data_IF_382653517339
#
_entry.id   IF_382653517339
#
_cell.length_a   1.000
_cell.length_b   1.000
_cell.length_c   1.000
_cell.angle_alpha   90.00
_cell.angle_beta   90.00
_cell.angle_gamma   90.00
#
_symmetry.space_group_name_H-M   'P 1'
#
loop_
_entity.id
_entity.type
_entity.pdbx_description
1 polymer ?
#
# COMPACT_ATOMS: atom_id res chain seq x y z
N UNK A 1 -15.36 -6.34 -6.13
CA UNK A 1 -14.39 -5.13 -6.16
C UNK A 1 -13.13 -5.29 -6.97
N UNK A 2 -12.69 -4.11 -7.65
CA UNK A 2 -11.34 -4.34 -8.02
C UNK A 2 -9.87 -4.11 -7.58
N UNK A 3 -8.90 -4.63 -7.28
CA UNK A 3 -8.09 -4.95 -6.81
C UNK A 3 -6.84 -4.85 -7.60
N UNK A 4 -6.13 -4.00 -7.41
CA UNK A 4 -4.99 -3.07 -8.38
C UNK A 4 -3.38 -3.47 -7.97
N UNK A 5 -2.53 -4.61 -8.38
CA UNK A 5 -1.04 -4.50 -7.52
C UNK A 5 -0.11 -3.75 -8.33
N UNK A 6 0.25 -2.92 -7.05
CA UNK A 6 1.38 -1.98 -7.14
C UNK A 6 2.79 -2.78 -7.13
N UNK A 7 3.75 -2.71 -7.97
CA UNK A 7 5.23 -3.22 -7.81
C UNK A 7 6.01 -2.26 -7.70
N UNK A 8 6.94 -2.01 -6.60
CA UNK A 8 8.29 -1.32 -6.01
C UNK A 8 7.22 -0.56 -4.99
N UNK A 9 8.56 0.63 -4.15
CA UNK A 9 7.77 1.38 -3.57
C UNK A 9 8.29 3.10 -3.43
N UNK A 10 8.70 3.31 -4.81
CA UNK A 10 8.98 4.62 -4.68
C UNK A 10 8.08 5.82 -5.06
N UNK A 11 8.35 6.99 -4.64
CA UNK A 11 7.42 7.92 -4.64
C UNK A 11 5.63 8.03 -5.93
N UNK A 12 6.21 7.72 -7.27
CA UNK A 12 5.54 7.18 -8.26
C UNK A 12 4.55 5.99 -7.57
N UNK A 13 4.71 4.80 -7.14
CA UNK A 13 3.97 4.26 -6.53
C UNK A 13 3.25 4.07 -5.26
N UNK A 14 3.82 4.94 -4.28
CA UNK A 14 3.24 5.10 -3.02
C UNK A 14 1.87 6.23 -3.99
N UNK A 15 2.82 7.37 -4.79
CA UNK A 15 0.99 8.20 -5.29
C UNK A 15 0.39 7.65 -6.19
N UNK A 16 0.67 6.60 -6.60
CA UNK A 16 -0.79 5.85 -7.52
C UNK A 16 -1.19 5.33 -6.58
N UNK A 17 -1.05 4.77 -5.76
CA UNK A 17 -1.23 3.79 -4.40
C UNK A 17 -2.34 5.06 -3.29
N UNK A 18 -2.06 6.10 -3.82
CA UNK A 18 -2.96 6.90 -2.63
C UNK A 18 -4.47 7.35 -3.94
N UNK A 19 -3.72 7.91 -5.03
CA UNK A 19 -4.92 7.70 -5.91
C UNK A 19 -5.76 6.57 -6.47
N UNK A 20 -5.43 5.82 -5.83
CA UNK A 20 -6.44 4.40 -6.18
C UNK A 20 -7.31 3.92 -5.11
N UNK A 21 -6.57 4.04 -3.93
CA UNK A 21 -7.42 4.06 -2.51
C UNK A 21 -8.13 5.10 -2.64
N UNK A 22 -7.92 6.53 -2.69
CA UNK A 22 -9.10 7.08 -3.22
C UNK A 22 -9.96 7.58 -3.99
N UNK A 23 -9.88 6.81 -5.19
CA UNK A 23 -10.78 6.40 -5.89
C UNK A 23 -11.95 5.00 -5.92
N UNK A 24 -11.68 4.72 -4.84
CA UNK A 24 -12.55 3.82 -3.59
C UNK A 24 -12.16 2.22 -4.55
N UNK A 25 -11.10 1.33 -4.90
CA UNK A 25 -9.82 0.75 -5.38
C UNK A 25 -9.24 0.19 -3.86
N UNK A 26 -9.34 -1.29 -4.10
CA UNK A 26 -8.55 -1.69 -3.07
C UNK A 26 -6.75 -1.95 -3.83
N UNK A 27 -5.47 -1.86 -3.10
CA UNK A 27 -3.97 -1.96 -3.47
C UNK A 27 -3.68 -2.86 -2.56
N UNK A 28 -2.95 -3.91 -3.87
CA UNK A 28 -1.40 -4.45 -3.22
C UNK A 28 0.00 -4.08 -3.29
N UNK A 29 0.53 -3.52 -2.58
CA UNK A 29 1.60 -2.52 -2.61
C UNK A 29 2.84 -3.81 -2.87
N UNK A 30 3.47 -3.90 -3.17
CA UNK A 30 4.48 -5.49 -3.40
C UNK A 30 5.66 -4.62 -3.10
N UNK A 31 7.07 -4.98 -2.29
CA UNK A 31 7.95 -3.91 -2.56
C UNK A 31 9.25 -5.49 -2.25
N UNK A 32 10.29 -5.20 -2.67
CA UNK A 32 11.64 -5.59 -2.38
C UNK A 32 11.80 -5.54 -0.61
N UNK A 33 11.65 -3.93 -0.21
CA UNK A 33 12.17 -3.97 0.99
C UNK A 33 11.05 -4.51 1.94
N UNK A 34 11.63 -5.41 2.89
CA UNK A 34 10.80 -6.12 4.03
C UNK A 34 9.48 -4.98 4.77
N UNK A 35 10.16 -3.72 4.81
CA UNK A 35 9.32 -2.06 4.93
C UNK A 35 9.42 -1.76 4.57
N UNK A 36 9.47 -0.81 3.54
CA UNK A 36 9.41 0.00 2.53
C UNK A 36 9.49 1.36 2.97
N UNK A 37 10.36 2.21 3.26
CA UNK A 37 10.71 3.85 3.84
C UNK A 37 9.55 4.29 2.53
N UNK A 38 8.31 5.31 3.69
CA UNK A 38 7.40 6.06 2.58
C UNK A 38 6.65 5.24 3.96
N UNK A 39 6.16 6.10 4.60
CA UNK A 39 4.57 6.35 4.99
C UNK A 39 3.68 6.74 3.80
N UNK A 40 2.70 5.97 3.74
CA UNK A 40 1.93 7.06 2.74
C UNK A 40 1.67 7.99 3.63
N UNK A 41 1.65 8.91 3.71
CA UNK A 41 1.50 10.02 4.65
C UNK A 41 0.21 10.48 5.47
N UNK A 42 -1.07 9.57 5.27
CA UNK A 42 -2.00 8.67 6.25
C UNK A 42 -1.73 7.72 7.07
N UNK A 43 -0.58 7.21 6.53
CA UNK A 43 -0.06 6.09 7.81
C UNK A 43 0.63 7.06 9.08
N UNK A 44 0.99 7.96 8.36
CA UNK A 44 2.22 9.22 9.19
C UNK A 44 1.38 9.71 10.35
N UNK A 45 0.18 9.57 10.13
CA UNK A 45 -1.14 9.96 11.71
C UNK A 45 -0.40 8.87 12.94
N UNK A 46 0.47 8.22 12.66
CA UNK A 46 1.15 6.98 13.72
C UNK A 46 2.21 7.44 14.67
N UNK A 47 2.47 8.68 14.46
CA UNK A 47 3.66 9.45 14.41
C UNK A 47 3.16 10.52 15.56
N UNK A 48 2.79 9.70 17.00
CA UNK A 48 2.44 10.75 17.94
C UNK A 48 0.83 10.81 18.88
N UNK A 49 0.12 10.33 18.18
CA UNK A 49 -1.39 9.94 18.50
C UNK A 49 -1.59 8.88 18.97
N UNK A 50 -1.52 7.80 20.30
CA UNK A 50 -1.80 6.75 20.86
C UNK A 50 -3.72 6.59 20.72
N UNK A 51 -4.36 7.76 20.10
CA UNK A 51 -5.84 7.73 19.72
C UNK A 51 -6.16 7.62 18.37
N UNK A 52 -5.44 8.09 17.60
CA UNK A 52 -5.78 7.77 16.30
C UNK A 52 -5.06 6.56 15.26
N UNK A 53 -4.82 5.84 16.18
CA UNK A 53 -4.37 4.35 15.69
C UNK A 53 -5.62 3.82 14.89
N UNK A 54 -5.93 3.62 14.14
CA UNK A 54 -6.47 2.90 13.22
C UNK A 54 -6.32 1.65 13.49
N UNK A 55 -7.49 0.92 13.77
CA UNK A 55 -7.48 -0.51 14.34
C UNK A 55 -6.38 -1.27 13.11
N UNK A 56 -5.22 -1.72 13.73
CA UNK A 56 -4.49 -2.59 12.88
C UNK A 56 -5.15 -3.69 12.02
N UNK A 57 -6.22 -4.40 12.37
CA UNK A 57 -7.23 -5.25 12.37
C UNK A 57 -8.84 -4.90 11.76
N UNK A 58 -9.23 -5.28 10.39
CA UNK A 58 -10.29 -4.68 10.37
C UNK A 58 -11.14 -5.25 11.03
N UNK A 59 -12.23 -4.30 11.38
CA UNK A 59 -13.37 -5.03 12.07
C UNK A 59 -14.39 -6.13 10.90
N UNK A 60 -14.91 -7.62 11.35
CA UNK A 60 -15.00 -8.32 11.14
C UNK A 60 -16.44 -7.75 10.24
N UNK A 61 -16.31 -8.33 8.59
CA UNK A 61 -16.82 -8.01 7.63
C UNK A 61 -16.53 -6.75 6.78
N UNK A 62 -15.79 -6.22 7.31
CA UNK A 62 -14.42 -4.91 6.50
C UNK A 62 -13.97 -5.71 5.53
N UNK A 63 -13.59 -4.61 4.52
CA UNK A 63 -12.33 -5.51 3.15
C UNK A 63 -11.03 -4.61 3.31
N UNK A 64 -9.52 -4.64 3.84
CA UNK A 64 -9.00 -4.24 4.17
C UNK A 64 -8.66 -3.78 2.55
N UNK A 65 -8.06 -2.42 2.27
CA UNK A 65 -8.35 -1.58 1.04
C UNK A 65 -6.68 -1.78 0.59
N UNK A 66 -6.09 -1.57 1.43
CA UNK A 66 -4.21 -1.13 1.87
C UNK A 66 -3.65 -3.17 2.31
N UNK A 67 -3.09 -3.89 1.08
CA UNK A 67 -2.09 -4.84 1.87
C UNK A 67 -0.89 -4.51 1.14
N UNK A 68 0.49 -4.78 2.14
CA UNK A 68 1.71 -4.74 1.94
C UNK A 68 2.17 -6.20 1.64
N UNK A 69 2.69 -6.50 0.69
CA UNK A 69 3.55 -7.39 0.57
C UNK A 69 4.97 -7.20 0.90
N UNK A 70 5.88 -7.47 1.52
CA UNK A 70 7.28 -6.79 1.80
C UNK A 70 8.16 -7.93 1.50
N UNK A 71 9.28 -7.56 1.26
CA UNK A 71 10.33 -9.13 1.01
C UNK A 71 10.20 -9.61 0.22
N UNK A 72 9.82 -9.18 -1.51
CA UNK A 72 9.20 -9.83 -2.67
C UNK A 72 9.54 -9.00 -3.79
N UNK A 73 10.86 -9.53 -4.44
CA UNK A 73 11.58 -9.54 -5.95
C UNK A 73 10.37 -9.70 -7.04
N UNK A 74 9.61 -9.05 -7.50
CA UNK A 74 9.10 -9.24 -8.73
C UNK A 74 9.44 -8.94 -10.01
N UNK A 75 10.14 -10.03 -10.87
CA UNK A 75 10.58 -9.76 -11.67
C UNK A 75 11.02 -10.85 -12.97
N UNK A 76 11.52 -11.46 -13.87
CA UNK A 76 11.99 -12.14 -14.37
C UNK A 76 12.91 -13.40 -13.35
N UNK A 77 13.69 -12.43 -13.17
CA UNK A 77 15.02 -13.01 -12.64
C UNK A 77 14.16 -12.52 -10.54
N UNK A 78 13.14 -12.93 -10.30
CA UNK A 78 12.50 -12.30 -8.93
C UNK A 78 12.22 -13.92 -8.35
N UNK A 79 11.69 -13.46 -7.21
CA UNK A 79 11.46 -14.52 -6.30
C UNK A 79 9.52 -14.73 -6.69
N UNK A 80 8.70 -14.18 -7.53
CA UNK A 80 7.89 -14.01 -8.54
C UNK A 80 8.14 -13.45 -9.80
N UNK A 81 7.18 -13.87 -10.43
CA UNK A 81 7.34 -13.00 -11.93
C UNK A 81 5.82 -12.21 -12.49
N UNK A 82 5.75 -11.18 -13.01
CA UNK A 82 4.55 -10.19 -13.29
C UNK A 82 3.38 -11.02 -13.66
N UNK A 83 3.42 -12.04 -14.49
CA UNK A 83 2.62 -13.07 -15.28
C UNK A 83 2.00 -13.56 -13.93
N UNK A 84 2.66 -14.26 -13.40
CA UNK A 84 2.38 -14.95 -11.99
C UNK A 84 1.74 -14.11 -11.30
N UNK A 85 2.28 -13.41 -10.63
CA UNK A 85 1.11 -12.16 -9.78
C UNK A 85 -0.51 -11.99 -10.34
N UNK A 86 -0.38 -11.57 -11.92
CA UNK A 86 -1.16 -12.00 -12.76
C UNK A 86 -2.33 -12.80 -12.32
N UNK A 87 -1.79 -13.82 -12.70
CA UNK A 87 -2.45 -15.10 -12.97
C UNK A 87 -2.98 -15.64 -11.17
N UNK A 88 -2.26 -15.14 -10.34
CA UNK A 88 -2.82 -15.96 -9.24
C UNK A 88 -3.43 -14.87 -8.80
N UNK A 89 -3.61 -13.71 -9.11
CA UNK A 89 -4.60 -12.35 -8.34
C UNK A 89 -6.07 -13.12 -9.48
N UNK A 90 -5.54 -13.23 -10.54
CA UNK A 90 -7.10 -13.57 -11.43
C UNK A 90 -7.99 -15.01 -10.85
N UNK A 91 -7.69 -15.55 -9.59
CA UNK A 91 -8.08 -16.47 -9.13
C UNK A 91 -8.95 -16.02 -8.02
N UNK A 92 -9.06 -14.55 -7.33
CA UNK A 92 -9.86 -13.81 -6.81
C UNK A 92 -9.43 -14.44 -4.86
N UNK A 93 -8.58 -15.52 -5.08
CA UNK A 93 -8.06 -15.84 -3.57
C UNK A 93 -6.68 -14.97 -3.24
N UNK A 94 -6.97 -14.26 -2.53
CA UNK A 94 -5.90 -13.27 -1.84
C UNK A 94 -4.53 -13.99 -1.74
N UNK A 95 -4.79 -15.29 -0.76
CA UNK A 95 -3.66 -15.58 0.00
C UNK A 95 -3.05 -16.33 -0.89
N UNK A 96 -3.27 -16.79 -2.25
CA UNK A 96 -2.37 -17.73 -3.28
C UNK A 96 -0.95 -17.01 -3.58
N UNK A 97 -0.49 -15.66 -3.70
CA UNK A 97 0.73 -14.80 -4.13
C UNK A 97 1.53 -15.46 -2.96
N UNK A 98 1.00 -15.16 -1.08
CA UNK A 98 1.71 -15.47 -0.01
C UNK A 98 2.38 -17.32 -0.17
N UNK A 99 1.14 -17.98 -0.34
CA UNK A 99 1.11 -19.15 -0.45
C UNK A 99 2.22 -19.76 -1.26
N UNK A 100 2.32 -19.17 -2.57
CA UNK A 100 3.42 -19.28 -3.57
C UNK A 100 4.81 -19.14 -3.25
N UNK A 101 4.70 -17.95 -2.37
CA UNK A 101 5.76 -17.63 -2.03
C UNK A 101 6.34 -18.33 -1.23
N UNK A 102 5.43 -18.79 0.29
CA UNK A 102 5.91 -19.62 1.39
C UNK A 102 6.37 -21.01 0.62
N UNK A 103 6.03 -21.38 -0.50
CA UNK A 103 5.84 -22.59 -1.23
C UNK A 103 7.25 -22.83 -1.74
N UNK A 104 8.05 -21.83 -2.11
CA UNK A 104 9.18 -21.64 -2.58
C UNK A 104 10.57 -20.92 -1.48
N UNK A 105 9.66 -21.33 -0.16
CA UNK A 105 10.47 -20.67 0.72
C UNK A 105 11.04 -19.76 0.87
N UNK A 106 10.42 -18.57 0.40
CA UNK A 106 10.50 -16.74 0.46
C UNK A 106 10.37 -16.73 1.87
N UNK A 107 10.27 -15.67 2.36
CA UNK A 107 10.20 -15.05 3.20
C UNK A 107 9.24 -13.84 2.97
N UNK A 108 8.29 -13.72 3.50
CA UNK A 108 7.07 -12.24 3.36
C UNK A 108 6.76 -11.79 3.95
N UNK A 109 7.18 -10.59 4.47
CA UNK A 109 6.17 -9.52 5.21
C UNK A 109 4.81 -8.66 4.99
N UNK A 110 3.80 -9.20 5.42
CA UNK A 110 2.64 -8.67 5.26
C UNK A 110 1.89 -8.01 6.36
N UNK A 111 1.57 -7.01 5.89
CA UNK A 111 0.92 -6.08 6.68
C UNK A 111 -0.86 -5.46 5.78
N UNK A 112 -2.19 -5.53 6.21
CA UNK A 112 -3.36 -4.94 5.60
C UNK A 112 -3.79 -3.24 6.74
N UNK A 113 -4.64 -3.38 6.16
CA UNK A 113 -5.28 -2.40 6.69
C UNK A 113 -6.40 -0.86 5.64
N UNK A 114 -6.58 0.35 6.25
CA UNK A 114 -7.88 1.24 5.47
C UNK A 114 -9.03 0.38 5.74
N UNK A 115 -9.78 -0.28 6.30
CA UNK A 115 -10.91 -0.89 6.26
C UNK A 115 -12.03 0.33 5.99
N UNK A 116 -11.65 1.52 6.03
CA UNK A 116 -12.98 2.70 5.79
C UNK A 116 -12.74 3.24 4.22
N UNK A 117 -13.47 3.88 3.64
CA UNK A 117 -13.21 4.78 2.68
C UNK A 117 -12.34 5.95 3.36
N UNK A 118 -11.39 6.33 2.38
CA UNK A 118 -10.28 7.38 2.87
C UNK A 118 -11.30 8.68 2.35
N UNK A 119 -11.99 9.70 3.18
CA UNK A 119 -12.53 10.60 3.10
C UNK A 119 -11.94 11.62 2.82
N UNK A 120 -11.15 12.16 4.24
CA UNK A 120 -10.29 13.34 3.99
C UNK A 120 -9.13 13.78 3.25
N UNK A 121 -9.69 14.16 1.88
CA UNK A 121 -8.32 14.48 0.77
C UNK A 121 -8.02 15.87 1.15
N UNK A 122 -6.42 15.57 1.08
CA UNK A 122 -5.38 16.60 1.20
C UNK A 122 -5.96 17.71 0.19
N UNK A 123 -6.55 18.88 0.66
CA UNK A 123 -6.70 19.80 -0.82
C UNK A 123 -4.92 20.57 -1.06
N UNK A 124 -4.69 20.02 -2.30
CA UNK A 124 -3.09 20.70 -2.45
C UNK A 124 -3.40 21.51 -2.85
N UNK A 125 -4.53 22.41 -3.42
CA UNK A 125 -4.52 24.01 -4.02
C UNK A 125 -4.01 24.36 -2.30
N UNK A 126 -4.58 24.42 -1.73
CA UNK A 126 -4.34 25.39 -0.37
C UNK A 126 -3.34 24.64 0.26
N UNK A 127 -2.32 23.27 0.68
CA UNK A 127 -1.29 23.03 0.55
C UNK A 127 -0.13 23.84 -0.15
N UNK A 128 -0.43 23.99 -1.29
CA UNK A 128 0.51 24.70 -2.41
C UNK A 128 0.62 26.15 -2.19
N UNK A 129 -0.64 26.49 -1.74
CA UNK A 129 -0.93 27.93 -1.64
C UNK A 129 -0.78 27.99 0.02
N UNK A 130 -0.52 27.41 0.76
CA UNK A 130 0.53 27.90 2.48
C UNK A 130 1.82 27.30 2.08
N UNK A 131 2.62 26.32 1.32
CA UNK A 131 4.02 26.93 1.04
C UNK A 131 4.24 27.80 0.11
N UNK A 132 3.69 28.02 -0.81
CA UNK A 132 4.15 29.36 -1.15
C UNK A 132 4.21 30.87 -0.51
N UNK A 133 3.33 30.85 0.75
CA UNK A 133 3.65 31.92 1.70
C UNK A 133 4.73 31.67 2.93
N UNK A 134 5.26 30.46 2.64
CA UNK A 134 6.32 30.25 3.24
C UNK A 134 7.64 30.72 2.74
N UNK A 135 8.51 31.52 3.55
CA UNK A 135 9.89 32.29 3.67
C UNK A 135 11.00 31.56 3.06
N UNK A 136 11.50 30.89 2.17
CA UNK A 136 12.52 30.22 2.02
C UNK A 136 13.89 30.90 2.10
N UNK A 137 13.93 31.18 3.62
CA UNK A 137 15.69 31.15 3.91
C UNK A 137 16.75 31.06 3.18
N UNK A 138 17.46 31.73 1.75
CA UNK A 138 18.18 31.33 1.72
C UNK A 138 19.65 31.98 2.02
#
# INVERSE_FOLDING_TARGET
MQRVAIIGEGPAALSATERLLSAGMCVDLISEKTAPFGLLRRFAGLAGVLEEAVPHECAPGTTPRLRLLGNVRVGVDGDITHNEVHQLAAHGDRELIVMELKARGIPVTTWEGLCTPITDFEDWTSVIAQAQLAHVLV
#
